data_IF_325087702812
#
_entry.id   IF_325087702812
#
_cell.length_a   1.000
_cell.length_b   1.000
_cell.length_c   1.000
_cell.angle_alpha   90.00
_cell.angle_beta   90.00
_cell.angle_gamma   90.00
#
_symmetry.space_group_name_H-M   'P 1'
#
loop_
_entity.id
_entity.type
_entity.pdbx_description
1 polymer ?
#
# COMPACT_ATOMS: atom_id res chain seq x y z
N UNK A 1 -9.15 -15.67 46.49
CA UNK A 1 -7.75 -17.12 46.33
C UNK A 1 -7.32 -16.86 44.80
N UNK A 2 -5.97 -16.59 44.97
CA UNK A 2 -5.37 -16.75 43.74
C UNK A 2 -4.42 -18.19 43.78
N UNK A 3 -3.47 -18.81 42.35
CA UNK A 3 -2.95 -19.93 42.35
C UNK A 3 -3.97 -21.06 41.52
N UNK A 4 -3.50 -21.50 40.37
CA UNK A 4 -1.94 -22.12 39.75
C UNK A 4 -2.46 -22.21 38.62
N UNK A 5 -0.79 -21.73 38.08
CA UNK A 5 0.01 -22.40 37.31
C UNK A 5 0.03 -23.15 35.66
N UNK A 6 0.75 -22.06 34.68
CA UNK A 6 1.79 -23.22 33.94
C UNK A 6 2.03 -22.42 32.85
N UNK A 7 3.52 -22.75 32.92
CA UNK A 7 4.43 -21.72 32.12
C UNK A 7 5.10 -22.77 30.90
N UNK A 8 6.33 -22.80 29.98
CA UNK A 8 7.07 -23.18 29.50
C UNK A 8 6.54 -23.48 27.92
N UNK A 9 7.04 -23.53 27.03
CA UNK A 9 8.57 -23.03 26.22
C UNK A 9 9.15 -24.65 25.71
N UNK A 10 10.41 -24.89 24.67
CA UNK A 10 10.19 -23.78 23.26
C UNK A 10 10.38 -24.84 21.86
N UNK A 11 10.45 -24.21 20.76
CA UNK A 11 11.47 -24.29 19.60
C UNK A 11 11.88 -23.38 19.08
N UNK A 12 13.11 -23.28 18.38
CA UNK A 12 13.98 -22.58 17.75
C UNK A 12 13.85 -22.76 16.07
N UNK A 13 14.88 -22.17 14.95
CA UNK A 13 15.00 -22.56 13.75
C UNK A 13 16.57 -22.60 13.48
N UNK A 14 16.85 -23.99 12.95
CA UNK A 14 18.01 -24.07 12.31
C UNK A 14 17.48 -23.50 10.91
N UNK A 15 18.62 -23.05 10.14
CA UNK A 15 20.15 -23.32 10.27
C UNK A 15 20.61 -22.56 8.79
N UNK A 16 22.31 -22.36 8.48
CA UNK A 16 22.94 -21.54 8.02
C UNK A 16 22.73 -21.97 6.41
N UNK A 17 23.78 -21.59 5.39
CA UNK A 17 24.20 -22.06 4.40
C UNK A 17 24.21 -21.27 3.27
N UNK A 18 25.79 -19.97 3.11
CA UNK A 18 26.11 -19.73 1.99
C UNK A 18 26.92 -20.20 0.93
N UNK A 19 27.18 -19.59 0.36
CA UNK A 19 28.61 -20.14 -0.79
C UNK A 19 28.31 -19.35 -1.82
N UNK A 20 29.69 -18.39 -2.35
CA UNK A 20 30.15 -17.66 -3.12
C UNK A 20 31.06 -17.96 -4.13
N UNK A 21 30.89 -18.61 -5.28
CA UNK A 21 32.08 -19.18 -6.37
C UNK A 21 31.91 -18.44 -8.17
N UNK A 22 32.40 -17.95 -8.53
CA UNK A 22 34.30 -17.59 -8.55
C UNK A 22 34.96 -16.96 -9.75
N UNK A 23 35.73 -16.16 -9.61
CA UNK A 23 36.60 -14.88 -10.39
C UNK A 23 37.07 -15.10 -11.62
N UNK A 24 37.12 -15.29 -12.62
CA UNK A 24 38.71 -14.72 -13.12
C UNK A 24 38.17 -15.69 -15.10
N UNK A 25 39.11 -15.03 -15.59
CA UNK A 25 40.00 -13.91 -16.12
C UNK A 25 39.83 -14.22 -18.12
N UNK A 26 40.20 -12.75 -18.25
CA UNK A 26 40.91 -12.52 -19.37
C UNK A 26 40.59 -13.24 -21.17
N UNK A 27 40.26 -12.89 -22.09
CA UNK A 27 40.67 -12.82 -23.55
C UNK A 27 40.92 -11.57 -24.06
N UNK A 28 41.39 -11.82 -25.36
CA UNK A 28 42.11 -10.04 -25.90
C UNK A 28 41.69 -10.19 -27.66
N UNK A 29 41.47 -8.93 -27.34
CA UNK A 29 40.91 -8.48 -28.80
C UNK A 29 41.36 -6.93 -29.26
N UNK A 30 41.46 -6.40 -30.04
CA UNK A 30 42.23 -4.88 -30.62
C UNK A 30 41.10 -4.54 -31.70
N UNK A 31 40.76 -2.57 -31.14
CA UNK A 31 40.15 -2.04 -32.13
C UNK A 31 39.80 -2.25 -33.46
N UNK A 32 38.41 -1.68 -33.57
CA UNK A 32 38.04 -0.88 -34.55
C UNK A 32 37.29 0.17 -34.66
N UNK A 33 37.87 1.31 -34.91
CA UNK A 33 36.85 2.24 -35.09
C UNK A 33 36.04 2.87 -36.04
N UNK A 34 34.67 2.33 -36.21
CA UNK A 34 33.52 2.40 -36.85
C UNK A 34 32.29 3.19 -36.55
N UNK A 35 32.44 4.17 -37.07
CA UNK A 35 31.06 4.42 -37.33
C UNK A 35 30.53 5.69 -36.53
N UNK A 36 30.28 7.03 -36.37
CA UNK A 36 29.25 7.81 -35.40
C UNK A 36 28.19 7.14 -35.91
N UNK A 37 27.87 6.69 -35.44
CA UNK A 37 26.16 6.07 -35.05
C UNK A 37 25.53 6.59 -34.58
N UNK A 38 24.89 7.82 -35.12
CA UNK A 38 23.31 8.18 -34.58
C UNK A 38 22.48 7.38 -33.99
N UNK A 39 22.62 7.74 -32.81
CA UNK A 39 21.75 6.64 -31.82
C UNK A 39 20.23 7.18 -31.35
N UNK A 40 19.48 7.68 -32.71
CA UNK A 40 18.61 8.12 -33.04
C UNK A 40 17.25 6.88 -32.19
N UNK A 41 17.82 6.70 -30.96
CA UNK A 41 17.37 5.27 -29.93
C UNK A 41 17.32 5.05 -28.82
N UNK A 42 18.30 5.80 -28.15
CA UNK A 42 17.82 6.22 -26.32
C UNK A 42 16.78 7.13 -26.21
N UNK A 43 15.74 6.88 -26.77
CA UNK A 43 14.26 6.95 -25.92
C UNK A 43 14.05 6.03 -25.15
N UNK A 44 14.29 6.94 -23.63
CA UNK A 44 14.40 5.65 -22.25
C UNK A 44 12.79 5.27 -22.58
N UNK A 45 12.47 3.88 -23.19
CA UNK A 45 11.59 3.05 -22.97
C UNK A 45 10.44 3.49 -22.10
N UNK A 46 9.47 3.91 -21.59
CA UNK A 46 8.65 4.38 -20.14
C UNK A 46 8.73 3.36 -19.23
N UNK A 47 9.91 3.22 -18.56
CA UNK A 47 9.61 2.59 -17.09
C UNK A 47 8.63 3.11 -16.40
N UNK A 48 7.70 2.29 -16.19
CA UNK A 48 6.51 2.60 -16.05
C UNK A 48 4.97 2.00 -16.63
N UNK A 49 5.26 1.05 -16.55
CA UNK A 49 4.26 -0.13 -16.90
C UNK A 49 3.14 0.89 -15.64
N UNK A 50 1.82 0.92 -16.49
CA UNK A 50 0.97 1.83 -15.99
C UNK A 50 0.02 0.96 -14.52
N UNK A 51 0.81 0.56 -13.53
CA UNK A 51 0.07 -0.34 -12.74
C UNK A 51 -1.09 0.13 -12.05
N UNK A 52 -1.99 -0.34 -11.92
CA UNK A 52 -3.34 -0.42 -11.93
C UNK A 52 -3.77 1.01 -10.85
N UNK A 53 -4.43 2.16 -10.77
CA UNK A 53 -4.61 3.48 -9.79
C UNK A 53 -5.02 2.50 -9.02
N UNK A 54 -4.75 2.88 -7.73
CA UNK A 54 -4.88 3.12 -6.36
C UNK A 54 -6.45 3.71 -5.68
N UNK A 55 -7.62 3.17 -5.91
CA UNK A 55 -8.99 3.89 -5.98
C UNK A 55 -9.33 3.99 -4.37
N UNK A 56 -9.50 4.80 -3.76
CA UNK A 56 -9.90 4.95 -2.98
C UNK A 56 -11.36 5.08 -2.65
N UNK A 57 -12.46 4.77 -2.38
CA UNK A 57 -14.35 4.66 -2.29
C UNK A 57 -14.57 4.83 -0.97
N UNK A 58 -15.40 6.43 -0.72
CA UNK A 58 -15.73 6.07 0.68
C UNK A 58 -17.31 5.19 0.60
N UNK A 59 -17.44 4.55 1.42
CA UNK A 59 -18.75 3.52 1.58
C UNK A 59 -19.61 4.72 1.80
N UNK A 60 -21.34 4.56 1.79
CA UNK A 60 -22.10 5.42 2.47
C UNK A 60 -22.32 5.07 3.89
N UNK A 61 -22.24 6.04 4.36
CA UNK A 61 -22.44 5.47 6.09
C UNK A 61 -21.19 4.75 6.47
N UNK A 62 -20.31 4.33 6.13
CA UNK A 62 -19.51 3.24 6.50
C UNK A 62 -18.08 3.85 6.13
N UNK A 63 -16.98 2.66 5.60
CA UNK A 63 -15.23 2.46 5.51
C UNK A 63 -14.95 3.57 4.47
N UNK A 64 -13.94 3.78 4.69
CA UNK A 64 -12.96 4.10 3.89
C UNK A 64 -12.76 2.67 2.73
N UNK A 65 -12.87 2.15 1.29
CA UNK A 65 -12.60 0.71 0.50
C UNK A 65 -11.53 1.51 -0.13
N UNK A 66 -10.23 1.04 0.23
CA UNK A 66 -8.93 1.03 -0.98
C UNK A 66 -9.28 -0.09 -1.83
N UNK A 67 -8.83 -0.10 -2.92
CA UNK A 67 -8.22 -1.06 -3.68
C UNK A 67 -7.02 -0.74 -4.48
N UNK A 68 -5.82 -1.53 -4.74
CA UNK A 68 -5.14 -1.29 -5.19
C UNK A 68 -3.65 -2.26 -4.58
N UNK A 69 -2.42 -1.80 -4.76
CA UNK A 69 -1.30 -2.03 -4.15
C UNK A 69 -1.19 -1.10 -3.21
N UNK A 70 -0.73 -1.07 -1.56
CA UNK A 70 -0.95 -0.02 -0.49
C UNK A 70 -0.31 -0.64 0.73
N UNK A 71 0.53 -0.12 1.16
CA UNK A 71 1.27 -0.39 2.43
C UNK A 71 0.83 0.81 3.81
N UNK A 72 0.48 0.23 4.35
CA UNK A 72 -0.12 0.44 5.69
C UNK A 72 0.95 1.18 6.69
N UNK A 73 1.54 1.90 7.31
CA UNK A 73 2.38 1.90 8.09
C UNK A 73 1.16 2.07 9.26
N UNK A 74 1.71 1.80 11.02
CA UNK A 74 0.70 1.49 12.09
C UNK A 74 1.25 3.04 12.85
N UNK A 75 2.19 3.41 12.89
CA UNK A 75 2.42 4.98 13.14
C UNK A 75 3.34 5.92 12.14
N UNK A 76 3.48 7.22 12.29
CA UNK A 76 4.43 7.53 11.57
C UNK A 76 6.06 7.95 11.54
N UNK A 77 6.31 6.83 10.65
CA UNK A 77 7.92 6.46 10.66
C UNK A 77 7.95 5.01 10.66
N UNK A 78 7.47 4.36 11.08
CA UNK A 78 7.26 2.93 11.21
C UNK A 78 7.12 2.37 9.91
N UNK A 79 7.73 1.02 9.57
CA UNK A 79 7.86 0.26 8.65
C UNK A 79 6.27 0.31 7.88
N UNK A 80 6.26 0.05 6.37
CA UNK A 80 4.79 0.10 6.02
C UNK A 80 4.59 -1.43 5.72
N UNK A 81 3.38 -1.64 6.29
CA UNK A 81 3.04 -3.20 5.85
C UNK A 81 2.45 -3.30 4.93
N UNK A 82 2.35 -4.40 4.07
CA UNK A 82 1.25 -4.67 2.97
C UNK A 82 0.66 -5.49 3.65
N UNK A 83 -0.47 -5.42 3.28
CA UNK A 83 -1.95 -5.67 3.62
C UNK A 83 -2.49 -6.94 3.08
N UNK A 84 -3.05 -8.31 4.04
CA UNK A 84 -3.65 -9.60 3.51
C UNK A 84 -4.38 -9.49 1.88
N UNK A 85 -5.02 -8.27 1.49
CA UNK A 85 -5.61 -8.20 0.56
C UNK A 85 -5.39 -7.12 -0.10
N UNK A 86 -5.66 -7.24 -1.49
CA UNK A 86 -5.81 -5.93 -2.49
C UNK A 86 -6.56 -5.10 -2.23
N UNK A 87 -7.23 -5.62 -1.21
CA UNK A 87 -8.63 -4.68 -1.12
C UNK A 87 -9.12 -4.09 0.51
N UNK A 88 -8.80 -3.27 1.16
CA UNK A 88 -8.78 -3.14 2.56
C UNK A 88 -10.04 -1.86 2.90
N UNK A 89 -10.82 -2.41 4.16
CA UNK A 89 -11.80 -1.03 4.34
C UNK A 89 -11.08 -0.69 6.06
N UNK A 90 -11.08 0.44 5.62
CA UNK A 90 -10.34 1.77 6.44
C UNK A 90 -11.11 2.45 7.70
N UNK A 91 -11.05 2.62 8.85
CA UNK A 91 -11.98 3.06 9.99
C UNK A 91 -12.51 4.72 9.54
N UNK A 92 -13.50 5.20 9.14
CA UNK A 92 -13.90 6.42 8.83
C UNK A 92 -14.98 7.38 10.18
N UNK A 93 -15.65 6.27 11.61
CA UNK A 93 -16.19 6.50 12.52
C UNK A 93 -15.32 6.60 13.74
N UNK A 94 -14.03 5.98 13.81
CA UNK A 94 -13.62 6.06 14.75
C UNK A 94 -14.15 5.39 15.80
N UNK A 95 -14.85 4.53 15.94
CA UNK A 95 -15.29 3.60 16.82
C UNK A 95 -14.87 1.74 16.45
N UNK A 96 -13.93 1.91 15.57
CA UNK A 96 -13.07 0.49 15.69
C UNK A 96 -12.41 0.53 16.34
N UNK A 97 -12.47 -0.96 17.48
CA UNK A 97 -11.23 -1.73 18.02
C UNK A 97 -10.09 -2.35 17.36
N UNK A 98 -9.99 -2.43 16.23
CA UNK A 98 -9.11 -2.52 14.94
C UNK A 98 -8.49 -1.55 14.03
N UNK A 99 -8.74 -0.02 14.50
CA UNK A 99 -8.20 0.36 13.71
C UNK A 99 -6.55 0.64 13.48
N UNK A 100 -6.52 1.21 12.49
CA UNK A 100 -7.34 1.90 11.41
C UNK A 100 -8.26 0.78 10.73
N UNK A 101 -8.00 -0.27 10.19
CA UNK A 101 -9.01 -1.38 9.68
C UNK A 101 -10.49 -0.78 10.32
N UNK A 102 -11.40 -1.20 9.28
CA UNK A 102 -12.73 -1.48 9.99
C UNK A 102 -13.26 -2.95 10.53
N UNK A 103 -13.80 -2.75 11.48
CA UNK A 103 -14.72 -4.56 11.58
C UNK A 103 -15.91 -4.15 12.07
N UNK A 104 -16.88 -2.93 11.50
CA UNK A 104 -18.21 -2.84 10.96
C UNK A 104 -18.65 -2.10 12.48
N UNK A 105 -18.07 -2.07 13.42
CA UNK A 105 -18.49 -0.96 14.54
C UNK A 105 -19.27 0.05 14.11
N UNK A 106 -18.96 0.88 12.82
CA UNK A 106 -19.91 1.89 12.18
C UNK A 106 -21.66 1.85 11.71
N UNK A 107 -22.13 0.80 11.88
CA UNK A 107 -23.45 0.26 12.03
C UNK A 107 -24.46 -0.09 13.65
N UNK A 108 -23.69 0.02 14.42
CA UNK A 108 -23.69 0.02 15.36
C UNK A 108 -23.83 1.52 16.29
N UNK A 109 -22.74 1.82 15.86
CA UNK A 109 -22.55 3.93 16.07
C UNK A 109 -23.33 4.46 15.64
N UNK A 110 -24.34 3.60 14.71
CA UNK A 110 -25.15 4.33 13.40
C UNK A 110 -24.63 5.69 12.74
N UNK A 111 -23.40 5.72 12.44
CA UNK A 111 -22.58 6.52 11.59
C UNK A 111 -23.12 6.96 10.10
N UNK A 112 -23.09 8.17 10.32
CA UNK A 112 -24.02 9.12 9.29
C UNK A 112 -22.73 9.88 8.55
N UNK A 113 -22.57 9.80 7.19
CA UNK A 113 -22.50 11.05 6.26
C UNK A 113 -22.85 11.22 5.09
N UNK A 114 -22.24 12.65 4.92
CA UNK A 114 -22.88 13.67 3.93
C UNK A 114 -22.72 12.89 2.31
N UNK A 115 -23.37 12.55 1.34
CA UNK A 115 -22.31 12.31 0.13
C UNK A 115 -21.05 13.35 0.09
N UNK A 116 -20.49 12.32 -0.46
CA UNK A 116 -19.09 12.70 -1.27
C UNK A 116 -19.04 14.22 -2.51
N UNK A 117 -18.30 15.16 -1.78
CA UNK A 117 -18.52 16.31 -3.09
C UNK A 117 -17.30 16.72 -3.71
N UNK A 118 -17.12 15.36 -4.43
CA UNK A 118 -15.86 15.02 -5.52
C UNK A 118 -16.10 16.44 -6.73
N UNK A 119 -15.85 17.81 -6.23
CA UNK A 119 -16.09 18.64 -7.20
C UNK A 119 -15.31 19.82 -6.66
N UNK A 120 -13.53 19.61 -6.30
CA UNK A 120 -13.55 20.73 -5.79
C UNK A 120 -12.93 22.20 -7.00
N UNK A 121 -13.85 22.85 -7.13
CA UNK A 121 -14.25 23.81 -8.25
C UNK A 121 -15.07 23.54 -8.81
N UNK A 122 -16.46 23.20 -8.65
CA UNK A 122 -17.46 23.34 -9.30
C UNK A 122 -18.15 23.59 -8.15
N UNK A 123 -19.49 25.16 -9.00
CA UNK A 123 -20.22 26.15 -8.22
C UNK A 123 -20.50 25.24 -7.11
N UNK A 124 -21.35 25.96 -5.82
CA UNK A 124 -21.85 25.36 -5.19
C UNK A 124 -23.75 25.39 -5.51
N UNK A 125 -24.12 24.91 -6.21
CA UNK A 125 -25.32 24.60 -6.71
C UNK A 125 -26.17 24.69 -5.15
N UNK A 126 -25.64 24.20 -4.30
CA UNK A 126 -26.77 24.63 -2.70
C UNK A 126 -26.91 25.44 -2.30
N UNK A 127 -26.65 26.25 -2.71
CA UNK A 127 -26.96 27.88 -2.38
C UNK A 127 -28.09 28.34 -2.28
N UNK A 128 -29.27 27.85 -2.82
CA UNK A 128 -30.54 28.02 -3.09
C UNK A 128 -31.45 26.88 -2.35
N UNK A 129 -31.58 26.89 -1.09
CA UNK A 129 -32.31 26.64 -0.63
C UNK A 129 -33.06 27.19 0.93
N UNK A 130 -34.24 28.35 0.45
CA UNK A 130 -34.82 29.19 1.32
C UNK A 130 -35.96 28.72 1.50
N UNK A 131 -36.81 27.67 2.06
CA UNK A 131 -38.35 27.84 2.63
C UNK A 131 -38.08 27.01 3.68
#
# INVERSE_FOLDING_TARGET
MPREDAASAEAAPDGQGAAPVSTGRAAEARAEIHGDARTDGDRPSPAGAVEDPVVITPCPNGPLLVRGDVLIAPEPGAEPQKPPRRVVALCRCNMSSIAPFCDGSHKLANFRTRPPRYNIGSPREDADQED
#
